data_IF_883474518136
#
_entry.id   IF_883474518136
#
_cell.length_a   1.000
_cell.length_b   1.000
_cell.length_c   1.000
_cell.angle_alpha   90.00
_cell.angle_beta   90.00
_cell.angle_gamma   90.00
#
_symmetry.space_group_name_H-M   'P 1'
#
loop_
_entity.id
_entity.type
_entity.pdbx_description
1 polymer ?
#
# COMPACT_ATOMS: atom_id res chain seq x y z
N UNK A 1 11.77 3.60 -3.03
CA UNK A 1 11.16 2.29 -2.99
C UNK A 1 10.53 2.13 -1.62
N UNK A 2 11.91 1.25 -0.47
CA UNK A 2 11.27 0.81 0.57
C UNK A 2 11.61 1.74 1.52
N UNK A 3 12.24 3.06 1.08
CA UNK A 3 11.83 3.89 2.33
C UNK A 3 10.32 4.82 2.27
N UNK A 4 9.73 4.85 1.02
CA UNK A 4 8.35 5.37 1.04
C UNK A 4 7.54 4.46 1.46
N UNK A 5 7.65 3.41 1.36
CA UNK A 5 6.81 1.82 1.89
C UNK A 5 7.00 1.99 3.40
N UNK A 6 8.04 2.32 4.24
CA UNK A 6 7.99 2.57 5.34
C UNK A 6 7.56 3.76 5.99
N UNK A 7 7.81 5.11 5.37
CA UNK A 7 7.01 6.21 5.75
C UNK A 7 5.14 5.73 5.75
N UNK A 8 4.91 5.28 4.21
CA UNK A 8 3.42 4.91 4.27
C UNK A 8 3.14 4.18 5.75
N UNK A 9 3.50 3.19 6.02
CA UNK A 9 3.29 2.20 6.82
C UNK A 9 3.14 2.89 8.30
N UNK A 10 4.08 3.51 8.04
CA UNK A 10 4.19 4.88 9.47
C UNK A 10 3.35 5.49 9.56
N UNK A 11 2.24 6.06 8.55
CA UNK A 11 1.31 7.25 8.30
C UNK A 11 -0.34 5.91 8.66
N UNK A 12 -0.18 4.84 8.33
CA UNK A 12 -1.03 3.28 8.51
C UNK A 12 -1.41 3.08 9.91
N UNK A 13 -0.28 3.20 10.87
CA UNK A 13 -0.50 2.86 12.43
C UNK A 13 -0.09 4.46 13.23
N UNK A 14 -0.78 4.24 14.74
CA UNK A 14 -0.62 5.43 15.53
C UNK A 14 -1.25 6.77 14.93
N UNK A 15 -2.00 6.81 13.60
CA UNK A 15 -2.01 7.77 13.46
C UNK A 15 -3.97 7.58 13.08
N UNK A 16 -4.58 9.14 13.19
CA UNK A 16 -5.72 9.33 13.00
C UNK A 16 -6.11 8.84 11.68
N UNK A 17 -7.00 8.22 11.09
CA UNK A 17 -7.21 7.57 10.00
C UNK A 17 -9.02 8.18 9.37
N UNK A 18 -9.57 8.69 8.32
CA UNK A 18 -11.10 8.54 8.07
C UNK A 18 -10.94 7.63 6.96
N UNK A 19 -11.12 6.34 7.39
CA UNK A 19 -10.98 5.40 6.18
C UNK A 19 -12.03 4.16 6.38
N UNK A 20 -12.79 3.65 5.37
CA UNK A 20 -13.25 2.48 5.40
C UNK A 20 -12.22 0.93 5.81
N UNK A 21 -12.86 0.44 6.81
CA UNK A 21 -12.42 -0.59 7.83
C UNK A 21 -11.82 -1.47 6.26
N UNK A 22 -12.50 -2.18 5.35
CA UNK A 22 -12.33 -3.25 4.09
C UNK A 22 -10.95 -2.62 3.11
N UNK A 23 -10.95 -1.15 3.05
CA UNK A 23 -10.04 -0.14 2.33
C UNK A 23 -8.78 -0.28 3.14
N UNK A 24 -9.22 -0.27 4.53
CA UNK A 24 -7.77 -0.11 5.67
C UNK A 24 -7.23 -1.65 5.40
N UNK A 25 -7.96 -2.42 5.79
CA UNK A 25 -7.26 -4.12 5.57
C UNK A 25 -6.47 -4.15 4.32
N UNK A 26 -7.57 -3.72 2.69
CA UNK A 26 -6.61 -4.67 1.87
C UNK A 26 -5.65 -3.36 1.48
N UNK A 27 -4.99 -2.17 1.80
CA UNK A 27 -4.22 -1.52 1.85
C UNK A 27 -3.03 -2.14 3.05
N UNK A 28 -3.40 -2.53 4.27
CA UNK A 28 -2.55 -3.36 4.63
C UNK A 28 -1.86 -4.22 4.45
N UNK A 29 -2.75 -5.32 4.00
CA UNK A 29 -2.66 -6.45 3.16
C UNK A 29 -1.58 -6.34 1.74
N UNK A 30 -1.63 -5.53 1.19
CA UNK A 30 -0.40 -4.71 -0.04
C UNK A 30 0.59 -4.21 0.70
N UNK A 31 0.92 -3.78 1.75
CA UNK A 31 1.91 -3.04 2.08
C UNK A 31 2.79 -4.58 2.75
N UNK A 32 2.22 -4.99 3.74
CA UNK A 32 2.56 -6.30 4.53
C UNK A 32 3.30 -7.29 3.31
N UNK A 33 2.65 -7.73 2.41
CA UNK A 33 3.13 -8.24 1.29
C UNK A 33 4.20 -7.83 0.69
N UNK A 34 4.01 -6.33 0.04
CA UNK A 34 5.10 -5.79 0.01
C UNK A 34 6.78 -5.43 0.63
N UNK A 35 6.54 -5.68 1.92
CA UNK A 35 7.29 -5.44 2.81
C UNK A 35 8.34 -6.86 3.30
N UNK A 36 7.43 -7.78 3.01
CA UNK A 36 8.10 -8.98 3.19
C UNK A 36 8.49 -10.18 2.07
N UNK A 37 8.90 -9.07 1.06
CA UNK A 37 9.86 -9.45 -0.41
C UNK A 37 8.66 -10.92 -1.10
N UNK A 38 7.21 -10.64 -0.75
CA UNK A 38 6.24 -11.67 -1.52
C UNK A 38 6.51 -10.82 -2.64
N UNK A 39 6.44 -11.35 -4.30
CA UNK A 39 6.43 -11.10 -5.27
C UNK A 39 4.80 -10.49 -5.40
N UNK A 40 4.02 -9.21 -5.18
CA UNK A 40 2.94 -9.21 -5.58
C UNK A 40 2.74 -9.00 -7.27
N UNK A 41 1.82 -9.62 -7.21
CA UNK A 41 1.51 -9.95 -9.07
C UNK A 41 1.71 -8.18 -9.59
N UNK A 42 2.97 -8.27 -10.35
CA UNK A 42 3.29 -7.36 -11.23
C UNK A 42 1.83 -7.30 -11.87
N UNK A 43 1.20 -6.42 -11.83
CA UNK A 43 -0.02 -6.14 -12.49
C UNK A 43 0.68 -5.43 -13.85
N UNK A 44 0.70 -6.41 -14.70
CA UNK A 44 2.13 -5.81 -16.28
C UNK A 44 1.80 -4.56 -16.17
N UNK A 45 2.30 -3.64 -17.21
CA UNK A 45 2.82 -2.20 -17.30
C UNK A 45 1.33 -2.00 -17.98
N UNK A 46 0.62 -2.80 -18.72
CA UNK A 46 -0.87 -2.67 -19.37
C UNK A 46 -1.52 -2.24 -18.26
N UNK A 47 -1.64 -1.71 -16.83
CA UNK A 47 -2.95 -1.55 -16.23
C UNK A 47 -2.30 -0.19 -15.78
N UNK A 48 -1.45 0.73 -16.25
CA UNK A 48 -1.42 2.35 -16.54
C UNK A 48 -2.19 2.65 -17.05
N UNK A 49 -3.50 1.52 -17.57
CA UNK A 49 -4.49 2.48 -18.32
C UNK A 49 -5.81 2.44 -17.50
N UNK A 50 -5.38 2.84 -16.12
CA UNK A 50 -6.38 3.26 -15.29
C UNK A 50 -6.16 4.16 -14.60
N UNK A 51 -6.41 5.44 -14.95
CA UNK A 51 -7.04 6.91 -14.94
C UNK A 51 -8.35 6.78 -15.46
N UNK A 52 -9.05 6.31 -15.66
CA UNK A 52 -10.76 5.97 -16.37
C UNK A 52 -10.99 7.55 -16.52
N UNK A 53 -10.49 8.09 -15.33
CA UNK A 53 -10.71 10.23 -15.42
C UNK A 53 -9.27 10.60 -15.13
N UNK A 54 -8.77 10.83 -16.09
CA UNK A 54 -7.43 12.07 -15.72
C UNK A 54 -8.49 13.09 -15.53
N UNK A 55 -7.70 14.30 -14.79
CA UNK A 55 -8.04 15.66 -14.68
C UNK A 55 -8.65 16.29 -15.89
N UNK A 56 -9.46 16.26 -16.36
CA UNK A 56 -10.14 16.65 -17.40
C UNK A 56 -10.81 17.77 -17.84
N UNK A 57 -10.57 18.79 -18.75
CA UNK A 57 -10.90 20.50 -19.20
C UNK A 57 -12.09 20.32 -20.23
N UNK A 58 -13.50 20.26 -20.63
CA UNK A 58 -14.54 20.39 -21.41
C UNK A 58 -14.60 21.49 -21.45
N UNK A 59 -14.08 22.43 -22.45
CA UNK A 59 -13.71 23.82 -22.55
C UNK A 59 -15.36 23.97 -23.42
N UNK A 60 -15.76 23.40 -24.22
CA UNK A 60 -17.22 23.75 -24.81
C UNK A 60 -18.17 23.38 -23.75
N UNK A 61 -18.28 23.01 -22.87
CA UNK A 61 -19.39 22.71 -21.68
C UNK A 61 -18.85 23.71 -20.45
N UNK A 62 -17.42 24.17 -20.62
CA UNK A 62 -16.83 24.72 -18.95
C UNK A 62 -17.21 23.57 -17.99
N UNK A 63 -16.59 22.47 -18.14
CA UNK A 63 -17.27 21.58 -17.29
C UNK A 63 -15.68 21.19 -17.08
N UNK A 64 -15.20 20.81 -15.95
CA UNK A 64 -14.20 20.44 -15.21
C UNK A 64 -14.64 18.90 -14.43
N UNK A 65 -13.49 17.99 -14.50
CA UNK A 65 -13.91 16.45 -13.93
C UNK A 65 -12.43 16.15 -13.10
N UNK A 66 -12.75 15.91 -12.18
CA UNK A 66 -11.71 15.53 -11.00
C UNK A 66 -11.86 13.74 -10.52
N UNK A 67 -10.99 13.08 -10.65
CA UNK A 67 -11.23 11.86 -10.27
C UNK A 67 -10.69 11.45 -8.59
N UNK A 68 -11.48 10.77 -7.94
CA UNK A 68 -10.80 10.90 -6.21
C UNK A 68 -11.43 9.01 -6.00
N UNK A 69 -10.34 8.66 -6.57
CA UNK A 69 -9.93 7.25 -6.20
C UNK A 69 -8.73 6.74 -5.34
N UNK A 70 -9.49 5.36 -4.99
CA UNK A 70 -8.54 4.90 -3.78
C UNK A 70 -8.60 5.39 -2.62
N UNK A 71 -7.42 5.00 -1.89
CA UNK A 71 -6.82 5.71 -0.93
C UNK A 71 -6.46 6.94 -0.80
N UNK A 72 -7.16 7.77 0.05
CA UNK A 72 -6.35 9.39 0.29
C UNK A 72 -5.29 9.68 0.93
N UNK A 73 -4.59 10.72 0.24
CA UNK A 73 -3.36 10.84 1.39
C UNK A 73 -3.47 12.63 1.30
N UNK A 74 -2.31 12.88 2.37
CA UNK A 74 -2.59 14.83 2.59
C UNK A 74 -1.88 15.03 1.63
N UNK A 75 -0.47 14.53 1.22
CA UNK A 75 0.70 15.11 0.36
C UNK A 75 0.94 14.36 -0.80
N UNK A 76 0.92 14.35 -1.57
CA UNK A 76 1.36 13.86 -3.25
C UNK A 76 2.94 13.06 -2.04
N UNK A 77 3.14 11.86 -2.82
CA UNK A 77 4.48 10.74 -1.85
C UNK A 77 5.00 10.17 -2.84
N UNK A 78 4.23 10.20 -4.28
CA UNK A 78 4.36 9.39 -5.40
C UNK A 78 3.69 7.44 -5.40
N UNK A 79 3.16 8.03 -4.02
CA UNK A 79 2.58 6.62 -3.47
C UNK A 79 1.22 6.37 -4.56
N UNK A 80 0.40 7.53 -4.44
CA UNK A 80 -0.77 7.63 -5.33
C UNK A 80 -0.55 6.69 -6.83
N UNK A 81 0.29 7.15 -7.28
CA UNK A 81 0.28 6.03 -9.06
C UNK A 81 0.92 5.21 -8.82
N UNK A 82 1.28 4.44 -7.48
CA UNK A 82 1.56 3.18 -7.18
C UNK A 82 0.46 1.88 -6.68
N UNK A 83 -0.41 2.45 -5.88
CA UNK A 83 -1.84 2.16 -5.65
C UNK A 83 -2.88 2.88 -6.11
N UNK A 84 -3.18 3.40 -6.91
CA UNK A 84 -4.40 4.33 -7.36
C UNK A 84 -5.11 5.06 -6.47
N UNK A 85 -4.48 5.45 -5.58
CA UNK A 85 -4.66 6.26 -4.75
C UNK A 85 -4.73 8.43 -4.98
N UNK A 86 -5.43 8.77 -4.56
CA UNK A 86 -5.28 10.36 -5.24
C UNK A 86 -4.98 11.25 -3.24
N UNK A 87 -4.18 12.24 -3.49
CA UNK A 87 -3.85 12.90 -2.76
C UNK A 87 -4.47 14.51 -2.28
N UNK A 88 -4.85 14.81 -1.44
CA UNK A 88 -5.84 16.13 -0.99
C UNK A 88 -4.68 17.60 -1.95
N UNK A 89 -3.38 17.13 -1.90
CA UNK A 89 -2.89 18.59 -2.45
C UNK A 89 -3.02 18.52 -4.29
N UNK A 90 -3.09 17.38 -4.53
CA UNK A 90 -3.18 17.13 -5.93
C UNK A 90 -5.02 17.15 -6.99
N UNK A 91 -5.81 16.88 -5.60
CA UNK A 91 -7.40 17.66 -5.89
C UNK A 91 -7.63 19.06 -6.15
N UNK A 92 -6.51 19.54 -4.59
CA UNK A 92 -6.41 21.42 -4.88
C UNK A 92 -5.84 21.87 -5.98
N UNK A 93 -4.37 21.03 -6.70
CA UNK A 93 -4.20 21.99 -8.00
C UNK A 93 -5.21 21.50 -8.96
N UNK A 94 -5.63 20.48 -9.03
CA UNK A 94 -6.74 20.01 -9.87
C UNK A 94 -7.54 21.33 -9.94
N UNK A 95 -8.05 21.36 -8.95
CA UNK A 95 -9.51 22.16 -8.73
C UNK A 95 -9.07 23.71 -9.30
N UNK A 96 -8.01 24.31 -8.82
CA UNK A 96 -7.50 25.20 -8.88
C UNK A 96 -6.91 25.66 -10.55
N UNK A 97 -6.24 24.90 -10.92
CA UNK A 97 -6.17 24.51 -12.90
C UNK A 97 -7.68 24.91 -13.41
N UNK A 98 -8.62 24.06 -13.15
CA UNK A 98 -9.83 24.04 -13.67
C UNK A 98 -11.01 25.39 -13.70
N UNK A 99 -10.41 26.19 -12.59
CA UNK A 99 -11.03 27.18 -11.79
C UNK A 99 -10.30 28.41 -12.81
N UNK A 100 -9.54 28.46 -13.05
CA UNK A 100 -8.05 29.02 -14.21
C UNK A 100 -8.67 29.09 -15.51
N UNK A 101 -8.84 28.13 -16.25
CA UNK A 101 -9.29 27.58 -17.19
C UNK A 101 -11.13 27.80 -17.56
N UNK A 102 -11.41 28.13 -16.58
CA UNK A 102 -12.70 29.01 -16.98
C UNK A 102 -13.71 27.71 -16.49
N UNK A 103 -14.16 26.61 -15.75
CA UNK A 103 -14.86 26.12 -15.63
C UNK A 103 -15.72 26.44 -14.55
N UNK A 104 -16.84 26.21 -15.09
CA UNK A 104 -18.27 26.70 -14.12
C UNK A 104 -19.33 25.70 -13.60
N UNK A 105 -18.97 24.75 -13.90
CA UNK A 105 -19.35 23.29 -13.00
C UNK A 105 -17.78 22.19 -12.78
N UNK A 106 -17.65 21.96 -12.18
CA UNK A 106 -16.55 20.49 -12.14
C UNK A 106 -17.18 19.78 -11.19
N UNK A 107 -17.20 18.06 -11.66
CA UNK A 107 -17.41 17.05 -11.35
C UNK A 107 -16.47 16.29 -10.46
N UNK A 108 -16.92 15.99 -9.28
CA UNK A 108 -15.96 14.91 -8.51
C UNK A 108 -16.26 13.68 -9.36
N UNK A 109 -15.59 12.80 -9.69
CA UNK A 109 -15.87 11.10 -9.98
C UNK A 109 -15.48 10.26 -8.64
N UNK A 110 -16.10 9.62 -7.92
CA UNK A 110 -15.76 9.35 -6.49
C UNK A 110 -16.25 7.47 -6.33
N UNK A 111 -14.26 7.39 -6.34
CA UNK A 111 -14.40 5.28 -5.95
C UNK A 111 -13.37 5.29 -4.78
N UNK A 112 -13.58 5.82 -3.61
CA UNK A 112 -12.65 5.81 -2.55
C UNK A 112 -13.32 5.66 -0.96
N UNK A 113 -12.56 5.10 -0.42
CA UNK A 113 -12.94 4.32 0.75
C UNK A 113 -12.57 5.15 2.20
N UNK A 114 -11.60 6.43 1.67
CA UNK A 114 -11.06 7.73 2.26
C UNK A 114 -9.39 6.97 2.80
N UNK A 115 -9.15 7.70 3.17
CA UNK A 115 -7.95 7.66 4.21
C UNK A 115 -7.03 8.53 5.23
N UNK A 116 -6.04 9.50 4.96
CA UNK A 116 -5.60 10.40 6.54
C UNK A 116 -6.56 11.56 6.97
N UNK A 117 -6.62 11.33 7.50
CA UNK A 117 -7.72 12.65 8.11
C UNK A 117 -7.25 13.88 8.34
N UNK A 118 -5.89 13.84 8.34
CA UNK A 118 -5.32 15.20 8.44
C UNK A 118 -5.25 15.92 7.21
N UNK A 119 -5.99 17.13 6.81
CA UNK A 119 -5.90 17.99 5.72
C UNK A 119 -7.24 17.60 5.05
N UNK A 120 -8.26 16.70 5.02
CA UNK A 120 -9.65 16.69 4.78
C UNK A 120 -10.17 17.82 4.39
N UNK A 121 -10.95 18.05 5.90
CA UNK A 121 -11.60 19.38 6.20
C UNK A 121 -11.41 20.44 5.68
N UNK A 122 -9.79 21.45 5.42
CA UNK A 122 -9.22 21.84 5.35
C UNK A 122 -9.15 21.86 3.95
N UNK A 123 -8.97 20.88 2.90
CA UNK A 123 -9.40 20.44 1.78
C UNK A 123 -10.61 21.01 1.24
N UNK A 124 -11.65 20.19 1.80
CA UNK A 124 -13.11 20.38 1.49
C UNK A 124 -13.30 21.73 1.46
N UNK A 125 -12.84 22.60 2.31
CA UNK A 125 -13.70 23.73 2.91
C UNK A 125 -12.72 24.92 2.24
N UNK A 126 -11.82 25.03 1.62
CA UNK A 126 -10.97 25.72 0.90
C UNK A 126 -11.61 25.68 -0.71
N UNK A 127 -11.52 23.91 -1.11
CA UNK A 127 -12.26 24.07 -2.85
C UNK A 127 -13.63 24.37 -2.56
N UNK A 128 -14.74 24.12 -1.63
CA UNK A 128 -16.01 24.75 -1.31
C UNK A 128 -15.75 26.51 -1.68
N UNK A 129 -14.79 27.18 -0.59
CA UNK A 129 -14.73 28.44 -0.69
C UNK A 129 -14.14 28.64 -2.46
N UNK A 130 -13.71 28.64 -2.23
CA UNK A 130 -12.86 28.90 -3.85
C UNK A 130 -14.10 28.14 -4.98
N UNK A 131 -14.80 27.69 -5.21
CA UNK A 131 -16.03 27.32 -5.81
C UNK A 131 -17.07 28.50 -5.69
N UNK A 132 -17.56 28.95 -4.20
CA UNK A 132 -18.33 30.12 -4.32
C UNK A 132 -18.04 31.54 -4.32
N UNK A 133 -16.09 31.48 -4.10
CA UNK A 133 -15.87 32.64 -4.60
C UNK A 133 -16.18 32.88 -6.28
N UNK A 134 -15.98 31.89 -6.93
CA UNK A 134 -15.85 32.16 -7.92
C UNK A 134 -17.18 31.74 -9.23
N UNK A 135 -18.33 31.23 -8.54
CA UNK A 135 -19.90 31.07 -8.69
C UNK A 135 -19.40 29.33 -9.44
N UNK A 136 -18.36 28.70 -9.34
CA UNK A 136 -18.42 27.13 -9.73
C UNK A 136 -19.67 26.08 -8.78
N UNK A 137 -20.07 25.41 -9.74
CA UNK A 137 -21.19 24.50 -9.24
C UNK A 137 -20.20 23.17 -8.55
N UNK A 138 -19.91 22.39 -8.12
CA UNK A 138 -19.50 21.19 -7.75
C UNK A 138 -20.63 20.17 -7.57
N UNK A 139 -20.27 19.33 -8.23
CA UNK A 139 -21.30 17.82 -8.26
C UNK A 139 -20.63 16.76 -8.48
N UNK A 140 -21.21 15.71 -7.42
CA UNK A 140 -20.13 14.50 -7.20
C UNK A 140 -21.22 13.06 -8.02
N UNK A 141 -20.08 11.77 -8.66
CA UNK A 141 -21.15 11.21 -8.68
C UNK A 141 -20.05 9.91 -7.98
N UNK A 142 -21.22 9.34 -7.32
CA UNK A 142 -20.26 8.41 -6.54
C UNK A 142 -20.25 6.78 -7.67
N UNK A 143 -19.52 6.15 -7.70
CA UNK A 143 -19.29 4.86 -8.97
C UNK A 143 -18.84 3.73 -7.77
N UNK A 144 -19.42 3.31 -6.76
CA UNK A 144 -18.72 2.36 -5.86
C UNK A 144 -19.09 2.68 -4.60
N UNK A 145 -18.12 3.26 -4.31
CA UNK A 145 -17.98 4.09 -2.98
C UNK A 145 -17.35 5.29 -2.56
N UNK A 146 -18.60 6.14 -1.77
CA UNK A 146 -18.14 7.06 -1.21
C UNK A 146 -17.91 7.44 0.55
N UNK A 147 -16.63 7.11 0.83
CA UNK A 147 -16.55 6.90 2.42
C UNK A 147 -15.44 7.51 3.16
N UNK A 148 -16.08 7.78 4.28
CA UNK A 148 -15.33 8.17 5.40
C UNK A 148 -14.25 9.76 4.68
N UNK A 149 -13.31 9.79 4.72
CA UNK A 149 -12.47 11.31 4.31
C UNK A 149 -13.08 11.25 2.44
N UNK A 150 -13.20 10.53 1.78
CA UNK A 150 -13.84 10.48 0.42
C UNK A 150 -15.33 11.41 0.73
N UNK A 151 -15.97 10.56 1.54
CA UNK A 151 -16.83 11.37 1.87
C UNK A 151 -17.34 12.55 2.34
N UNK A 152 -16.42 13.22 3.21
CA UNK A 152 -16.19 14.62 3.52
C UNK A 152 -15.67 15.48 2.33
N UNK A 153 -15.01 14.77 1.64
CA UNK A 153 -14.55 15.74 0.17
C UNK A 153 -16.05 15.82 -0.55
N UNK A 154 -16.91 14.91 -0.87
CA UNK A 154 -18.02 14.61 -1.60
C UNK A 154 -19.06 15.64 -0.95
N UNK A 155 -19.11 15.56 0.50
CA UNK A 155 -20.16 16.17 1.00
C UNK A 155 -19.90 17.93 1.02
N UNK A 156 -19.00 18.07 0.27
CA UNK A 156 -19.35 20.10 0.03
C UNK A 156 -19.38 19.76 -1.49
N UNK A 157 -20.33 19.37 -2.27
CA UNK A 157 -20.68 19.11 -3.81
C UNK A 157 -22.09 19.72 -3.27
N UNK A 158 -22.54 20.66 -4.48
CA UNK A 158 -23.78 21.40 -4.75
C UNK A 158 -24.57 20.72 -4.62
N UNK A 159 -24.70 18.99 -5.29
CA UNK A 159 -25.36 17.99 -5.41
C UNK A 159 -24.48 16.36 -5.32
N UNK A 160 -24.87 16.06 -4.79
CA UNK A 160 -24.09 14.10 -4.59
C UNK A 160 -25.41 13.26 -5.46
N UNK A 161 -24.65 13.14 -6.61
CA UNK A 161 -25.55 11.61 -7.67
C UNK A 161 -24.67 10.31 -7.06
N UNK A 162 -25.35 9.74 -7.17
CA UNK A 162 -24.75 8.21 -6.68
C UNK A 162 -25.00 6.91 -8.19
N UNK A 163 -24.81 5.70 -8.37
CA UNK A 163 -24.94 4.81 -8.67
C UNK A 163 -25.80 3.81 -7.98
N UNK A 164 -26.82 3.13 -8.55
CA UNK A 164 -28.28 2.61 -7.18
C UNK A 164 -27.13 1.71 -6.55
N UNK A 165 -26.10 1.16 -7.03
CA UNK A 165 -25.40 0.01 -5.92
C UNK A 165 -24.08 0.48 -4.96
N UNK A 166 -24.10 1.97 -5.10
CA UNK A 166 -23.15 2.28 -4.65
C UNK A 166 -23.06 2.48 -3.14
N UNK A 167 -22.19 2.60 -2.32
CA UNK A 167 -22.20 2.53 -0.80
C UNK A 167 -21.86 4.47 -0.08
N UNK A 168 -22.10 4.78 0.49
CA UNK A 168 -22.18 5.79 1.25
C UNK A 168 -22.11 6.43 2.58
N UNK A 169 -21.13 7.28 3.30
CA UNK A 169 -21.35 7.11 4.59
C UNK A 169 -19.92 7.16 5.09
N UNK A 170 -19.40 6.30 6.31
CA UNK A 170 -18.88 5.76 6.93
C UNK A 170 -17.93 6.98 7.56
N UNK A 171 -19.28 8.51 8.01
CA UNK A 171 -18.55 9.22 9.16
C UNK A 171 -18.23 8.63 10.11
N UNK A 172 -16.69 8.40 10.25
CA UNK A 172 -15.98 8.12 11.50
C UNK A 172 -14.88 8.22 11.51
N UNK A 173 -14.07 7.98 12.74
CA UNK A 173 -12.43 7.97 12.76
C UNK A 173 -12.08 7.34 13.34
N UNK A 174 -10.40 6.22 13.08
CA UNK A 174 -10.27 5.19 13.57
C UNK A 174 -8.40 5.40 13.63
N UNK A 175 -7.99 4.92 14.86
CA UNK A 175 -6.69 4.91 14.60
C UNK A 175 -6.44 3.16 14.89
N UNK A 176 -5.42 2.75 14.36
CA UNK A 176 -5.13 1.02 14.72
C UNK A 176 -3.60 1.29 15.27
N UNK A 177 -3.71 0.41 16.53
CA UNK A 177 -2.23 0.30 17.29
C UNK A 177 -1.86 -1.20 17.21
N UNK A 178 -0.45 -1.28 16.60
CA UNK A 178 -0.06 -2.57 16.54
C UNK A 178 0.87 -2.71 17.89
N UNK A 179 0.65 -3.91 19.01
CA UNK A 179 1.20 -4.31 19.54
C UNK A 179 2.64 -5.50 19.33
N UNK A 180 3.32 -5.56 19.01
CA UNK A 180 5.19 -6.22 18.21
C UNK A 180 5.61 -6.94 19.88
N UNK A 181 5.29 -6.38 21.00
CA UNK A 181 6.46 -6.99 22.00
C UNK A 181 6.05 -8.24 22.44
N UNK A 182 5.00 -8.94 22.16
CA UNK A 182 5.26 -10.34 22.00
C UNK A 182 5.91 -11.26 20.62
N UNK A 183 6.15 -10.71 19.89
CA UNK A 183 6.54 -10.71 18.76
C UNK A 183 8.33 -11.25 18.73
N UNK A 184 8.20 -10.05 19.64
CA UNK A 184 9.79 -9.71 19.82
C UNK A 184 10.50 -10.20 20.90
N UNK A 185 9.84 -10.78 22.14
CA UNK A 185 10.30 -11.45 23.17
C UNK A 185 10.46 -12.76 22.32
N UNK A 186 9.46 -13.31 21.67
CA UNK A 186 9.57 -15.06 20.81
C UNK A 186 10.90 -14.93 19.65
N UNK A 187 11.24 -13.91 19.56
CA UNK A 187 12.80 -13.91 19.09
C UNK A 187 13.95 -13.55 19.54
N UNK A 188 13.55 -13.51 20.85
CA UNK A 188 14.88 -13.13 21.94
C UNK A 188 15.08 -11.50 22.33
N UNK A 189 14.45 -10.57 21.57
CA UNK A 189 14.65 -9.58 21.86
C UNK A 189 13.77 -8.78 22.67
N UNK A 190 15.06 -8.32 24.09
CA UNK A 190 13.87 -7.06 24.84
C UNK A 190 13.94 -5.75 24.69
N UNK A 191 12.99 -4.73 24.78
CA UNK A 191 13.01 -3.37 24.36
C UNK A 191 12.62 -2.69 25.61
N UNK A 192 14.24 -1.89 25.81
CA UNK A 192 14.11 -1.35 27.20
C UNK A 192 13.67 0.47 26.33
N UNK A 193 13.18 1.03 26.88
CA UNK A 193 13.40 2.38 26.89
C UNK A 193 13.70 3.11 27.90
N UNK A 194 14.72 4.65 27.64
CA UNK A 194 15.17 5.48 28.50
C UNK A 194 14.55 6.95 27.83
N UNK A 195 13.68 7.23 28.74
CA UNK A 195 12.83 8.37 28.08
C UNK A 195 13.08 9.45 29.34
N UNK A 196 12.48 10.99 28.95
CA UNK A 196 11.97 11.93 30.16
C UNK A 196 10.69 12.55 29.25
N UNK A 197 10.00 12.66 30.06
CA UNK A 197 8.54 12.89 29.98
C UNK A 197 7.96 11.41 29.81
N UNK A 198 6.60 11.38 30.80
CA UNK A 198 6.15 10.30 30.76
C UNK A 198 4.93 9.28 29.95
N UNK A 199 4.85 10.69 28.63
CA UNK A 199 3.87 10.24 27.17
C UNK A 199 4.75 9.92 26.37
N UNK A 200 5.86 9.70 26.36
CA UNK A 200 7.27 9.55 25.26
C UNK A 200 7.06 7.86 25.18
N UNK A 201 6.66 6.95 26.39
CA UNK A 201 6.40 5.71 25.54
C UNK A 201 4.78 5.04 25.82
N UNK A 202 4.26 4.47 24.80
CA UNK A 202 2.75 3.81 24.56
C UNK A 202 2.81 2.51 25.82
N UNK A 203 3.86 1.97 26.18
CA UNK A 203 4.03 0.76 26.51
C UNK A 203 4.24 0.79 28.25
N UNK A 204 3.87 -0.47 29.15
CA UNK A 204 3.70 -0.39 29.99
C UNK A 204 4.84 -1.49 30.42
N UNK A 205 5.16 -1.45 31.81
CA UNK A 205 6.75 -2.79 31.64
C UNK A 205 6.18 -4.20 31.28
N UNK A 206 5.14 -4.44 31.25
CA UNK A 206 4.31 -5.54 30.76
C UNK A 206 4.84 -6.24 29.51
N UNK A 207 5.10 -4.50 28.61
CA UNK A 207 4.83 -4.75 27.08
C UNK A 207 3.13 -4.33 26.42
N UNK A 208 2.51 -4.39 27.25
CA UNK A 208 0.84 -3.91 26.37
C UNK A 208 0.70 -2.41 26.75
N UNK A 209 -0.18 -1.46 25.83
CA UNK A 209 -0.19 -0.07 26.12
C UNK A 209 -0.94 0.17 27.38
N UNK A 210 -0.11 1.16 27.29
CA UNK A 210 -0.38 1.86 28.81
C UNK A 210 -2.04 2.95 28.60
N UNK A 211 -3.13 2.56 29.69
CA UNK A 211 -4.03 3.02 29.81
C UNK A 211 -4.46 4.58 29.54
N UNK A 212 -3.36 5.20 30.13
CA UNK A 212 -3.31 7.03 29.88
C UNK A 212 -2.93 7.26 28.66
N UNK A 213 -2.12 6.16 27.38
CA UNK A 213 -1.77 6.30 25.91
C UNK A 213 -3.12 6.02 25.03
N UNK A 214 -4.11 4.98 25.95
CA UNK A 214 -5.21 4.80 25.09
C UNK A 214 -6.16 5.78 25.14
N UNK A 215 -6.39 6.32 26.65
CA UNK A 215 -7.27 7.34 26.71
C UNK A 215 -6.99 8.76 26.01
N UNK A 216 -5.62 9.09 25.52
CA UNK A 216 -5.54 10.31 24.85
C UNK A 216 -5.73 9.98 23.64
N UNK A 217 -5.32 8.59 22.92
CA UNK A 217 -5.53 8.49 21.52
C UNK A 217 -7.54 8.70 21.36
N UNK A 218 -8.11 8.02 22.37
CA UNK A 218 -9.47 8.06 22.64
C UNK A 218 -9.95 9.52 22.35
N UNK A 219 -9.52 9.89 23.13
CA UNK A 219 -9.52 11.98 23.28
C UNK A 219 -9.37 12.69 21.77
N UNK A 220 -8.18 11.82 21.44
CA UNK A 220 -8.22 12.34 19.76
C UNK A 220 -8.99 12.28 18.87
N UNK A 221 -9.23 10.94 18.93
CA UNK A 221 -10.35 10.34 18.12
C UNK A 221 -11.99 10.71 18.55
N UNK A 222 -12.07 11.12 19.57
CA UNK A 222 -13.79 11.67 19.84
C UNK A 222 -13.71 13.20 19.46
N UNK A 223 -12.55 13.94 19.54
CA UNK A 223 -12.26 15.52 19.14
C UNK A 223 -12.62 15.60 17.53
N UNK A 224 -11.82 14.61 16.84
CA UNK A 224 -11.57 14.83 15.31
C UNK A 224 -13.32 14.12 14.91
N UNK A 225 -13.64 13.06 15.46
CA UNK A 225 -15.26 12.60 15.09
C UNK A 225 -15.92 13.66 15.40
N UNK A 226 -15.94 14.51 16.31
CA UNK A 226 -16.38 15.82 16.57
C UNK A 226 -16.83 16.51 15.53
N UNK A 227 -15.38 17.27 15.20
CA UNK A 227 -15.19 17.71 13.93
C UNK A 227 -15.97 16.96 12.52
N UNK A 228 -15.52 16.42 12.32
CA UNK A 228 -15.62 15.74 11.10
C UNK A 228 -17.35 15.41 10.90
N UNK A 229 -17.89 15.29 12.40
CA UNK A 229 -19.56 15.40 12.23
C UNK A 229 -20.49 16.53 12.01
N UNK A 230 -19.89 17.78 12.56
CA UNK A 230 -19.77 18.80 12.38
C UNK A 230 -20.05 19.29 11.55
N UNK A 231 -18.75 18.95 10.67
CA UNK A 231 -17.84 19.63 8.90
C UNK A 231 -18.94 19.11 8.20
N UNK A 232 -19.62 17.39 8.44
CA UNK A 232 -20.59 16.98 7.62
C UNK A 232 -21.81 17.21 7.40
N UNK A 233 -22.49 17.52 8.48
CA UNK A 233 -23.45 18.35 9.29
C UNK A 233 -23.82 19.57 8.30
N UNK A 234 -22.68 20.46 8.60
CA UNK A 234 -22.90 22.07 7.94
C UNK A 234 -22.87 21.76 5.98
N UNK A 235 -21.92 20.99 4.96
CA UNK A 235 -21.92 20.91 4.29
C UNK A 235 -22.91 20.17 3.51
N UNK A 236 -23.88 19.43 4.20
CA UNK A 236 -25.27 18.48 4.05
C UNK A 236 -26.36 18.96 4.50
N UNK A 237 -26.15 20.35 4.84
CA UNK A 237 -27.39 20.96 5.74
C UNK A 237 -28.34 19.95 6.63
N UNK A 238 -27.45 19.05 7.45
CA UNK A 238 -28.04 17.99 7.92
C UNK A 238 -27.82 18.43 9.48
N UNK A 239 -28.90 17.97 10.87
CA UNK A 239 -28.14 17.80 11.83
C UNK A 239 -27.33 17.19 12.66
N UNK A 240 -25.88 17.82 13.09
CA UNK A 240 -24.94 16.91 13.60
C UNK A 240 -25.74 15.35 14.62
N UNK A 241 -26.73 15.53 14.97
CA UNK A 241 -27.29 14.49 15.67
C UNK A 241 -27.56 13.20 14.81
N UNK A 242 -27.77 14.01 13.54
CA UNK A 242 -28.05 12.93 12.22
C UNK A 242 -27.31 12.22 11.78
N UNK A 243 -26.45 12.86 11.47
CA UNK A 243 -25.18 12.71 11.04
C UNK A 243 -24.14 11.44 12.05
N UNK A 244 -24.39 11.82 13.16
CA UNK A 244 -23.83 11.00 14.15
C UNK A 244 -24.49 9.53 14.42
N UNK A 245 -26.02 9.88 14.20
CA UNK A 245 -26.71 8.45 14.23
C UNK A 245 -26.51 7.40 13.28
N UNK A 246 -25.76 8.18 11.75
CA UNK A 246 -24.96 6.91 10.94
C UNK A 246 -24.27 6.01 11.81
N UNK A 247 -23.63 6.21 12.72
CA UNK A 247 -22.81 5.31 13.63
C UNK A 247 -21.52 4.71 12.72
N UNK A 248 -21.31 5.69 11.57
CA UNK A 248 -20.17 5.25 10.98
C UNK A 248 -20.40 4.11 9.69
N UNK A 249 -21.47 4.01 9.49
CA UNK A 249 -21.72 2.98 8.53
C UNK A 249 -21.91 3.79 7.16
N UNK A 250 -21.68 2.24 6.42
CA UNK A 250 -21.93 2.80 4.99
C UNK A 250 -23.31 2.34 4.85
N UNK A 251 -24.15 3.06 3.87
CA UNK A 251 -25.19 3.11 2.99
C UNK A 251 -25.89 2.66 1.67
N UNK A 252 -26.12 1.83 1.25
CA UNK A 252 -26.92 1.55 -0.11
C UNK A 252 -27.24 3.23 -0.79
N UNK A 253 -27.16 3.30 -2.18
CA UNK A 253 -27.54 4.76 -2.36
C UNK A 253 -29.11 5.31 -1.97
N UNK A 254 -30.13 4.23 -2.17
CA UNK A 254 -31.31 4.39 -1.70
C UNK A 254 -31.85 4.94 -0.21
N UNK A 255 -30.70 4.20 0.47
CA UNK A 255 -31.13 4.65 2.08
C UNK A 255 -30.06 6.09 2.39
N UNK A 256 -29.14 6.23 1.58
CA UNK A 256 -27.94 7.49 1.68
C UNK A 256 -28.73 8.39 1.35
N UNK A 257 -29.82 8.34 0.25
CA UNK A 257 -30.73 9.77 -0.23
C UNK A 257 -31.63 9.83 0.88
N UNK A 258 -32.33 8.32 1.74
CA UNK A 258 -33.71 9.09 2.40
C UNK A 258 -32.47 9.66 3.90
N UNK A 259 -31.19 9.26 4.01
CA UNK A 259 -30.94 9.73 5.40
C UNK A 259 -30.15 11.52 4.79
N UNK A 260 -30.28 11.71 3.97
CA UNK A 260 -30.03 13.31 3.00
C UNK A 260 -28.61 13.16 2.77
N UNK A 261 -27.94 11.62 3.02
CA UNK A 261 -26.28 11.62 2.33
C UNK A 261 -25.81 12.02 1.12
N UNK A 262 -26.83 11.65 -0.03
CA UNK A 262 -27.16 11.54 -1.20
C UNK A 262 -28.13 12.45 -1.44
N UNK A 263 -27.99 12.89 -2.85
CA UNK A 263 -29.17 13.80 -3.72
C UNK A 263 -30.41 13.10 -4.86
N UNK A 264 -29.45 12.24 -5.02
CA UNK A 264 -30.46 11.32 -6.57
C UNK A 264 -29.75 10.35 -6.80
N UNK A 265 -30.33 9.18 -7.70
CA UNK A 265 -29.44 7.98 -8.24
C UNK A 265 -29.74 8.22 -9.65
N UNK A 266 -28.13 8.05 -9.90
CA UNK A 266 -28.23 7.90 -12.15
C UNK A 266 -27.04 6.79 -12.41
N UNK A 267 -27.98 6.22 -13.46
CA UNK A 267 -26.49 5.51 -13.91
C UNK A 267 -25.35 6.34 -14.41
N UNK A 268 -24.69 5.73 -14.86
CA UNK A 268 -22.93 6.59 -15.41
C UNK A 268 -23.56 7.27 -16.80
N UNK A 269 -24.38 6.86 -17.47
CA UNK A 269 -24.94 7.13 -18.49
C UNK A 269 -25.96 8.68 -18.55
N UNK A 270 -26.77 8.17 -17.63
CA UNK A 270 -27.73 9.17 -17.64
C UNK A 270 -27.06 10.74 -16.75
N UNK A 271 -26.17 10.18 -16.30
CA UNK A 271 -25.04 11.35 -15.06
C UNK A 271 -24.21 12.22 -16.26
N UNK A 272 -23.64 11.61 -17.29
CA UNK A 272 -22.93 12.39 -18.58
C UNK A 272 -24.09 13.31 -19.23
N UNK A 273 -25.61 12.47 -19.49
CA UNK A 273 -26.24 13.46 -20.18
C UNK A 273 -26.92 14.79 -19.27
N UNK A 274 -26.85 14.07 -17.74
CA UNK A 274 -27.48 15.43 -17.05
C UNK A 274 -26.54 16.43 -17.24
N UNK A 275 -24.97 16.06 -16.67
CA UNK A 275 -23.98 16.93 -16.90
C UNK A 275 -23.99 18.10 -18.16
N UNK A 276 -24.00 17.35 -19.30
CA UNK A 276 -23.98 17.87 -20.43
C UNK A 276 -25.41 19.06 -20.62
N UNK A 277 -26.32 18.62 -19.98
CA UNK A 277 -27.55 19.34 -20.14
C UNK A 277 -27.65 20.88 -18.84
N UNK A 278 -26.73 20.57 -18.26
CA UNK A 278 -26.48 21.59 -17.19
C UNK A 278 -25.80 22.47 -17.82
N UNK A 279 -24.52 22.11 -18.39
CA UNK A 279 -23.74 22.94 -18.83
C UNK A 279 -24.32 23.49 -20.09
N UNK A 280 -24.92 23.32 -20.96
CA UNK A 280 -25.88 24.02 -21.44
C UNK A 280 -26.71 24.92 -21.13
N UNK A 281 -27.42 24.82 -20.05
CA UNK A 281 -28.05 26.00 -19.33
C UNK A 281 -27.44 27.15 -18.42
N UNK A 282 -26.38 26.63 -18.42
CA UNK A 282 -25.68 27.33 -17.92
C UNK A 282 -25.11 28.97 -19.17
N UNK A 283 -25.08 28.44 -20.96
CA UNK A 283 -25.01 29.13 -21.95
C UNK A 283 -25.97 29.52 -22.09
N UNK A 284 -27.11 29.31 -21.83
CA UNK A 284 -28.80 29.67 -22.37
C UNK A 284 -28.91 30.99 -21.34
N UNK A 285 -28.68 30.90 -19.77
CA UNK A 285 -28.20 31.90 -18.94
C UNK A 285 -27.91 33.10 -19.06
N UNK A 286 -26.33 32.97 -19.87
CA UNK A 286 -25.64 33.69 -20.23
C UNK A 286 -26.28 34.70 -21.39
N UNK A 287 -26.59 34.02 -22.50
CA UNK A 287 -27.13 34.26 -23.54
C UNK A 287 -29.07 35.44 -23.30
N UNK A 288 -29.35 34.76 -21.86
CA UNK A 288 -30.41 35.61 -21.52
C UNK A 288 -30.32 36.98 -21.11
N UNK A 289 -29.37 37.05 -20.01
CA UNK A 289 -28.42 37.46 -19.29
C UNK A 289 -28.09 38.91 -20.07
N UNK A 290 -27.02 38.32 -21.33
CA UNK A 290 -26.83 39.18 -22.14
C UNK A 290 -27.75 40.29 -23.57
N UNK A 291 -28.97 39.24 -23.53
CA UNK A 291 -30.24 39.98 -24.23
C UNK A 291 -30.82 40.90 -23.33
N UNK A 292 -30.87 40.82 -22.00
CA UNK A 292 -31.94 41.63 -21.38
C UNK A 292 -30.72 42.96 -20.99
N UNK A 293 -29.54 42.28 -20.68
CA UNK A 293 -28.41 43.39 -20.81
C UNK A 293 -28.28 44.68 -21.90
N UNK A 294 -28.31 43.63 -23.00
CA UNK A 294 -28.78 44.74 -24.24
C UNK A 294 -29.73 45.33 -24.75
N UNK A 295 -30.76 44.78 -23.58
CA UNK A 295 -31.96 45.07 -24.17
C UNK A 295 -32.31 47.03 -23.46
N UNK A 296 -31.52 46.43 -21.94
CA UNK A 296 -31.63 47.61 -20.86
C UNK A 296 -30.22 48.53 -21.68
N UNK A 297 -29.46 48.49 -22.43
CA UNK A 297 -28.49 49.35 -22.68
C UNK A 297 -28.46 50.32 -24.21
N UNK A 298 -30.05 50.46 -24.21
CA UNK A 298 -29.99 51.07 -25.72
C UNK A 298 -30.00 52.52 -25.78
N UNK A 299 -29.38 53.15 -24.71
CA UNK A 299 -28.89 54.42 -24.99
C UNK A 299 -27.54 54.87 -23.37
N UNK A 300 -26.49 54.91 -24.40
CA UNK A 300 -25.18 55.28 -24.81
C UNK A 300 -24.45 55.34 -25.58
N UNK A 301 -23.93 55.88 -26.65
CA UNK A 301 -22.55 55.53 -27.53
C UNK A 301 -21.21 55.08 -26.77
N UNK A 302 -21.04 54.23 -27.74
CA UNK A 302 -19.57 53.66 -27.28
C UNK A 302 -18.63 54.64 -27.59
N UNK A 303 -17.92 55.10 -26.85
CA UNK A 303 -16.59 55.45 -26.80
C UNK A 303 -15.37 54.44 -26.79
N UNK A 304 -15.25 53.99 -28.05
CA UNK A 304 -14.07 53.05 -27.71
C UNK A 304 -12.87 53.23 -28.11
N UNK A 305 -12.39 53.87 -26.99
CA UNK A 305 -11.02 53.70 -26.81
C UNK A 305 -10.34 52.69 -26.22
N UNK A 306 -10.45 51.19 -27.37
CA UNK A 306 -9.49 50.29 -26.97
C UNK A 306 -8.16 50.51 -26.90
N UNK A 307 -8.04 50.76 -25.52
CA UNK A 307 -6.39 51.05 -24.75
C UNK A 307 -5.53 50.29 -25.65
N UNK A 308 -4.69 50.98 -26.29
CA UNK A 308 -3.86 50.15 -27.44
C UNK A 308 -2.89 49.72 -26.41
N UNK A 309 -2.23 50.52 -25.12
CA UNK A 309 -1.30 49.86 -24.43
C UNK A 309 -1.47 48.63 -23.61
N UNK A 310 -2.85 48.32 -23.72
CA UNK A 310 -3.16 47.54 -22.71
C UNK A 310 -3.35 46.24 -24.07
N UNK A 311 -3.06 46.15 -25.31
CA UNK A 311 -2.95 45.13 -26.23
C UNK A 311 -1.41 44.51 -26.73
N UNK A 312 -1.20 45.94 -26.50
CA UNK A 312 0.60 45.88 -26.53
C UNK A 312 1.46 44.60 -25.67
N UNK A 313 0.66 45.74 -24.18
CA UNK A 313 0.94 44.65 -22.96
C UNK A 313 0.40 42.93 -23.10
N UNK A 314 -0.58 43.05 -23.45
CA UNK A 314 -1.10 41.14 -23.71
C UNK A 314 -0.30 40.51 -24.78
N UNK A 315 0.18 41.38 -26.16
CA UNK A 315 0.73 40.81 -27.08
C UNK A 315 2.67 40.42 -25.99
N UNK A 316 3.02 41.41 -25.74
CA UNK A 316 4.13 40.95 -25.08
C UNK A 316 4.34 39.57 -23.95
N UNK A 317 3.14 39.79 -23.36
CA UNK A 317 2.74 38.58 -21.86
C UNK A 317 2.45 37.59 -22.76
N UNK A 318 2.03 37.46 -24.45
CA UNK A 318 1.77 36.09 -25.27
C UNK A 318 3.28 35.88 -25.57
N UNK A 319 3.69 36.71 -25.91
CA UNK A 319 5.22 36.37 -26.18
C UNK A 319 6.25 36.09 -25.47
N UNK A 320 5.98 36.03 -24.29
CA UNK A 320 6.77 36.00 -23.16
C UNK A 320 6.40 34.38 -22.75
N UNK A 321 4.62 33.82 -22.78
CA UNK A 321 4.49 32.50 -22.74
C UNK A 321 5.08 31.61 -23.91
N UNK A 322 4.86 31.95 -24.99
CA UNK A 322 5.17 31.09 -26.37
C UNK A 322 6.72 30.83 -25.70
N UNK A 323 7.77 31.86 -25.30
CA UNK A 323 9.18 31.71 -24.96
C UNK A 323 9.32 30.86 -24.29
N UNK A 324 8.44 30.36 -23.28
CA UNK A 324 8.52 29.75 -22.04
C UNK A 324 7.95 28.39 -22.22
N UNK A 325 6.87 28.81 -22.82
CA UNK A 325 6.63 26.65 -23.30
C UNK A 325 7.39 26.02 -24.54
N UNK A 326 8.18 26.60 -25.27
CA UNK A 326 9.27 26.71 -26.06
C UNK A 326 10.58 25.70 -25.46
N UNK A 327 10.83 26.55 -24.15
CA UNK A 327 11.80 25.81 -23.03
C UNK A 327 11.34 24.76 -22.29
N UNK A 328 10.47 24.45 -21.88
CA UNK A 328 9.57 23.63 -21.36
C UNK A 328 9.84 21.87 -22.17
N UNK A 329 8.93 22.35 -23.52
CA UNK A 329 8.95 21.30 -24.50
C UNK A 329 10.93 21.03 -24.76
N UNK A 330 11.54 21.72 -24.93
CA UNK A 330 12.95 21.85 -24.63
C UNK A 330 13.61 20.32 -23.85
N UNK A 331 12.98 21.12 -22.38
CA UNK A 331 13.18 20.32 -21.06
C UNK A 331 12.63 19.15 -21.23
N UNK A 332 11.10 18.83 -21.72
CA UNK A 332 10.28 17.61 -21.28
C UNK A 332 11.04 16.69 -22.51
N UNK A 333 12.29 17.35 -23.53
CA UNK A 333 12.69 16.08 -24.45
C UNK A 333 13.85 15.38 -23.54
N UNK A 334 14.52 16.70 -23.60
CA UNK A 334 15.44 16.25 -22.48
C UNK A 334 15.72 15.17 -21.56
N UNK A 335 14.67 15.08 -20.64
CA UNK A 335 14.25 14.40 -19.58
C UNK A 335 13.69 13.30 -20.02
N UNK A 336 13.15 13.13 -21.36
CA UNK A 336 12.53 12.45 -21.95
C UNK A 336 13.91 11.15 -22.86
N UNK A 337 15.08 11.24 -22.91
CA UNK A 337 15.87 10.89 -23.14
C UNK A 337 16.76 10.70 -22.12
N UNK A 338 17.07 11.05 -20.89
CA UNK A 338 17.08 10.73 -19.81
C UNK A 338 16.78 9.70 -19.37
N UNK A 339 15.22 9.55 -19.30
CA UNK A 339 14.40 8.38 -18.70
C UNK A 339 15.32 7.04 -19.56
N UNK A 340 15.06 7.45 -21.00
CA UNK A 340 15.53 5.93 -21.86
C UNK A 340 16.61 5.46 -21.42
N UNK A 341 17.87 6.54 -21.08
CA UNK A 341 19.31 5.74 -20.63
C UNK A 341 19.05 5.69 -19.40
N UNK A 342 18.28 5.63 -18.33
CA UNK A 342 18.38 5.30 -17.12
C UNK A 342 17.67 4.11 -17.36
N UNK A 343 16.60 3.51 -17.81
CA UNK A 343 16.34 2.49 -18.18
C UNK A 343 16.71 1.60 -18.87
N UNK A 344 17.83 1.53 -19.77
CA UNK A 344 18.85 1.02 -20.45
C UNK A 344 19.57 0.33 -19.62
N UNK A 345 20.38 1.39 -18.62
CA UNK A 345 21.33 0.93 -16.92
C UNK A 345 20.69 0.36 -16.33
N UNK A 346 19.48 0.32 -16.19
CA UNK A 346 18.50 -0.14 -15.25
C UNK A 346 18.39 -1.88 -15.72
N UNK A 347 18.63 -2.27 -17.50
CA UNK A 347 18.35 -3.28 -17.77
C UNK A 347 19.53 -3.68 -17.77
N UNK A 348 20.52 -3.14 -17.66
CA UNK A 348 21.66 -4.25 -18.08
C UNK A 348 22.18 -4.69 -16.18
N UNK A 349 21.67 -3.78 -15.43
CA UNK A 349 22.53 -3.92 -13.79
C UNK A 349 21.26 -5.37 -13.54
N UNK A 350 19.70 -5.13 -13.86
CA UNK A 350 19.32 -6.21 -14.11
C UNK A 350 19.45 -7.72 -14.77
N UNK A 351 20.47 -7.44 -15.85
CA UNK A 351 20.91 -8.65 -15.94
C UNK A 351 22.10 -9.37 -15.29
N UNK A 352 23.02 -8.22 -14.67
CA UNK A 352 23.93 -8.38 -14.12
C UNK A 352 23.66 -9.06 -12.76
N UNK A 353 22.68 -8.54 -12.37
CA UNK A 353 22.57 -9.50 -10.96
C UNK A 353 21.56 -10.97 -11.42
N UNK A 354 21.19 -10.87 -12.03
CA UNK A 354 20.74 -12.21 -12.22
C UNK A 354 22.11 -13.03 -12.75
N UNK A 355 23.05 -12.67 -13.14
CA UNK A 355 24.45 -13.59 -13.37
C UNK A 355 24.65 -13.77 -12.38
N UNK A 356 25.09 -12.48 -11.57
CA UNK A 356 25.84 -12.52 -10.12
C UNK A 356 24.80 -14.31 -9.07
N UNK A 357 23.36 -13.88 -9.36
CA UNK A 357 23.03 -14.61 -8.37
C UNK A 357 22.78 -15.75 -8.76
N UNK A 358 22.73 -16.56 -10.19
CA UNK A 358 22.96 -17.90 -10.87
C UNK A 358 24.38 -18.56 -10.15
N UNK A 359 25.69 -17.42 -10.38
CA UNK A 359 26.88 -18.09 -9.81
C UNK A 359 27.03 -18.42 -8.41
N UNK A 360 26.75 -17.07 -7.36
CA UNK A 360 26.28 -17.39 -6.04
C UNK A 360 25.13 -19.04 -6.10
N UNK A 361 24.40 -19.28 -6.64
CA UNK A 361 23.69 -20.51 -6.45
C UNK A 361 24.46 -21.81 -7.06
N UNK A 362 25.13 -21.62 -7.74
CA UNK A 362 26.34 -22.67 -8.40
C UNK A 362 27.29 -22.76 -7.34
N UNK A 363 28.14 -21.80 -6.78
CA UNK A 363 29.06 -21.86 -5.78
C UNK A 363 28.31 -22.39 -4.07
N UNK A 364 27.01 -22.38 -4.30
CA UNK A 364 26.66 -22.82 -2.82
C UNK A 364 26.04 -24.25 -2.91
N UNK A 365 26.05 -24.70 -4.03
CA UNK A 365 26.26 -26.28 -4.76
C UNK A 365 27.41 -27.10 -4.89
N UNK A 366 27.97 -26.15 -5.89
CA UNK A 366 29.59 -27.34 -5.11
C UNK A 366 30.50 -27.07 -3.66
N UNK A 367 29.84 -26.18 -2.83
CA UNK A 367 30.51 -26.04 -1.20
C UNK A 367 29.45 -27.32 -0.87
N UNK A 368 28.53 -27.06 -1.15
CA UNK A 368 27.92 -28.69 -0.43
C UNK A 368 28.59 -30.26 -0.87
N UNK A 369 28.57 -30.05 -2.29
CA UNK A 369 28.97 -31.31 -2.43
C UNK A 369 30.94 -31.51 -2.30
N UNK A 370 31.27 -30.34 -2.09
CA UNK A 370 32.92 -30.33 -1.40
C UNK A 370 32.71 -30.69 0.23
N UNK A 371 31.85 -30.20 0.76
CA UNK A 371 31.00 -30.49 2.40
C UNK A 371 30.99 -32.51 2.14
N UNK A 372 30.04 -32.59 1.45
CA UNK A 372 29.74 -34.39 1.13
C UNK A 372 30.91 -34.80 0.91
N UNK A 373 31.66 -34.44 0.22
CA UNK A 373 32.94 -35.36 -0.03
C UNK A 373 33.66 -35.41 0.82
N UNK A 374 34.17 -34.39 1.84
CA UNK A 374 35.29 -34.30 2.59
C UNK A 374 34.08 -34.98 3.73
N UNK A 375 33.32 -35.11 4.27
CA UNK A 375 32.55 -35.99 4.87
C UNK A 375 32.69 -37.31 4.61
N UNK A 376 32.34 -38.27 3.49
CA UNK A 376 32.58 -39.28 2.70
C UNK A 376 34.26 -40.11 3.24
N UNK A 377 35.02 -39.02 2.64
CA UNK A 377 36.84 -39.25 3.24
C UNK A 377 36.81 -39.83 4.78
N UNK A 378 36.35 -38.60 5.54
CA UNK A 378 36.40 -38.81 7.00
C UNK A 378 35.58 -40.72 7.58
N UNK A 379 34.65 -40.61 6.90
CA UNK A 379 33.48 -42.22 7.10
C UNK A 379 34.86 -43.07 6.32
N UNK A 380 35.19 -43.39 5.34
CA UNK A 380 35.90 -44.22 4.62
C UNK A 380 37.24 -44.33 5.57
N UNK A 381 37.40 -43.66 6.35
CA UNK A 381 38.81 -44.34 7.19
C UNK A 381 38.34 -44.61 8.51
N UNK A 382 37.23 -45.25 8.82
CA UNK A 382 36.82 -45.69 9.89
C UNK A 382 35.47 -46.45 9.73
N UNK A 383 34.94 -47.07 8.45
CA UNK A 383 34.23 -47.61 8.40
C UNK A 383 34.22 -48.49 6.95
N UNK A 384 33.89 -49.77 6.55
CA UNK A 384 34.10 -49.95 5.38
C UNK A 384 33.42 -49.14 4.11
N UNK A 385 33.64 -49.42 2.80
CA UNK A 385 33.38 -49.16 1.84
C UNK A 385 31.81 -48.84 1.23
N UNK A 386 31.28 -49.95 1.40
CA UNK A 386 30.19 -50.01 1.38
C UNK A 386 29.11 -49.89 2.46
N UNK A 387 29.56 -48.58 3.83
CA UNK A 387 28.46 -48.21 4.22
C UNK A 387 28.50 -46.96 4.59
N UNK A 388 30.02 -46.36 4.11
CA UNK A 388 30.25 -45.01 3.81
C UNK A 388 29.22 -44.17 2.78
N UNK A 389 28.46 -44.44 2.39
CA UNK A 389 27.22 -43.42 1.37
C UNK A 389 26.16 -43.72 2.28
N UNK A 390 25.64 -44.80 2.80
CA UNK A 390 24.41 -44.64 3.73
C UNK A 390 24.68 -44.23 4.84
N UNK A 391 25.88 -43.97 5.56
CA UNK A 391 26.17 -43.13 6.81
C UNK A 391 26.06 -41.66 6.48
N UNK A 392 26.74 -41.28 5.18
CA UNK A 392 27.03 -39.96 4.59
C UNK A 392 25.79 -39.42 4.90
N UNK A 393 24.93 -39.90 3.96
CA UNK A 393 23.31 -39.65 4.06
C UNK A 393 22.61 -39.63 5.41
N UNK A 394 22.79 -40.92 6.13
CA UNK A 394 22.31 -40.35 7.14
C UNK A 394 22.56 -39.40 8.64
N UNK A 395 23.72 -38.63 8.26
CA UNK A 395 24.85 -37.80 9.12
C UNK A 395 24.95 -36.81 8.52
N UNK A 396 23.92 -36.56 7.08
CA UNK A 396 23.94 -35.03 6.68
C UNK A 396 23.16 -34.22 7.26
N UNK A 397 22.48 -34.10 7.91
CA UNK A 397 21.83 -33.06 8.80
C UNK A 397 22.84 -32.56 10.24
N UNK A 398 23.73 -33.31 9.89
CA UNK A 398 24.37 -32.95 11.42
C UNK A 398 25.60 -31.55 11.52
N UNK A 399 25.35 -30.98 12.46
CA UNK A 399 26.32 -29.57 12.35
C UNK A 399 27.81 -30.56 11.82
N UNK A 400 28.90 -29.74 12.12
CA UNK A 400 30.61 -30.46 11.66
C UNK A 400 31.13 -30.65 13.15
N UNK A 401 30.65 -29.96 13.99
CA UNK A 401 31.49 -30.33 15.53
C UNK A 401 30.29 -31.61 15.68
N UNK A 402 28.99 -32.13 15.53
CA UNK A 402 28.39 -33.08 15.98
C UNK A 402 29.17 -34.48 14.96
N UNK A 403 29.00 -34.44 13.67
CA UNK A 403 29.56 -34.62 12.70
C UNK A 403 31.00 -35.71 13.37
N UNK A 404 31.81 -34.79 13.32
CA UNK A 404 33.11 -34.95 13.82
C UNK A 404 33.22 -36.00 15.11
N UNK A 405 32.12 -35.71 16.37
CA UNK A 405 31.88 -36.61 17.58
C UNK A 405 32.26 -37.83 17.58
N UNK A 406 30.98 -37.92 16.36
CA UNK A 406 30.15 -39.63 15.81
C UNK A 406 31.66 -40.23 15.24
N UNK A 407 32.35 -39.56 14.37
CA UNK A 407 33.16 -40.35 14.03
C UNK A 407 34.72 -40.51 14.34
N UNK A 408 34.95 -39.57 15.06
CA UNK A 408 35.52 -39.96 16.45
C UNK A 408 35.12 -41.08 17.30
N UNK A 409 34.35 -41.30 17.27
CA UNK A 409 33.27 -42.52 18.03
C UNK A 409 33.49 -43.46 17.44
N UNK A 410 33.02 -43.57 16.47
CA UNK A 410 33.13 -44.70 15.66
C UNK A 410 34.57 -45.26 15.55
N UNK A 411 35.68 -44.44 15.20
CA UNK A 411 37.42 -44.81 14.97
C UNK A 411 37.65 -45.16 16.67
N UNK A 412 37.76 -45.08 17.62
CA UNK A 412 37.60 -45.17 19.09
C UNK A 412 36.98 -46.52 19.29
N UNK A 413 35.80 -47.47 18.92
CA UNK A 413 35.43 -48.27 18.44
C UNK A 413 35.92 -49.43 17.62
N UNK A 414 36.09 -48.93 16.33
CA UNK A 414 37.27 -49.85 15.51
C UNK A 414 38.60 -50.28 16.01
N UNK A 415 39.59 -48.99 16.56
CA UNK A 415 40.10 -49.35 17.24
C UNK A 415 39.87 -50.49 18.24
N UNK A 416 39.18 -50.40 19.03
CA UNK A 416 39.32 -51.24 20.49
C UNK A 416 39.14 -52.80 20.09
N UNK A 417 37.97 -52.69 18.50
CA UNK A 417 38.01 -54.21 18.12
C UNK A 417 39.08 -54.74 17.80
N UNK A 418 39.79 -53.96 17.37
CA UNK A 418 41.11 -54.19 16.41
C UNK A 418 42.22 -54.70 17.82
N UNK A 419 42.14 -54.38 19.21
CA UNK A 419 42.66 -54.59 19.59
C UNK A 419 42.06 -55.38 21.21
N UNK A 420 40.89 -56.22 20.53
CA UNK A 420 40.36 -57.17 21.43
C UNK A 420 40.79 -57.79 21.16
N UNK A 421 41.15 -59.13 22.20
CA UNK A 421 42.18 -60.49 22.21
C UNK A 421 41.44 -61.96 21.33
N UNK A 422 40.23 -61.25 20.73
CA UNK A 422 39.24 -61.63 19.78
C UNK A 422 40.45 -62.40 18.58
N UNK A 423 41.06 -61.60 17.99
CA UNK A 423 41.99 -61.46 16.42
C UNK A 423 43.25 -62.15 16.60
N UNK A 424 43.85 -62.58 17.95
CA UNK A 424 45.09 -63.33 18.34
C UNK A 424 45.12 -64.49 17.35
N UNK A 425 45.65 -64.49 16.40
CA UNK A 425 45.77 -66.25 15.77
C UNK A 425 45.04 -67.22 16.38
N UNK A 426 44.67 -68.17 15.86
CA UNK A 426 44.39 -69.46 15.96
C UNK A 426 44.99 -70.32 15.00
N UNK A 427 46.22 -70.64 14.89
CA UNK A 427 47.17 -71.34 14.22
C UNK A 427 46.07 -72.30 14.11
N UNK A 428 45.72 -73.07 12.76
CA UNK A 428 45.48 -74.03 11.94
C UNK A 428 46.15 -75.99 13.16
N UNK A 429 44.55 -75.64 13.46
CA UNK A 429 44.45 -77.53 13.70
C UNK A 429 43.05 -77.88 13.71
N UNK A 430 42.48 -78.59 12.75
CA UNK A 430 41.54 -78.87 12.46
C UNK A 430 40.90 -80.42 13.06
N UNK A 431 39.70 -80.02 13.72
CA UNK A 431 38.67 -80.87 14.28
C UNK A 431 37.43 -80.62 13.57
N UNK A 432 36.78 -81.61 12.71
CA UNK A 432 35.46 -81.91 12.44
C UNK A 432 34.41 -81.63 13.67
N UNK A 433 34.00 -81.04 13.95
CA UNK A 433 32.27 -81.45 15.10
C UNK A 433 31.10 -80.36 15.07
N UNK A 434 30.08 -81.29 14.31
CA UNK A 434 28.96 -81.04 14.50
C UNK A 434 27.78 -79.79 14.66
N UNK A 435 27.35 -79.53 13.83
CA UNK A 435 26.25 -78.67 13.66
C UNK A 435 24.59 -78.86 15.02
N UNK A 436 24.95 -77.76 16.10
CA UNK A 436 23.93 -78.33 16.77
C UNK A 436 23.50 -76.28 17.20
N UNK A 437 22.39 -76.18 16.78
CA UNK A 437 21.29 -74.87 16.53
C UNK A 437 21.52 -74.06 17.98
N UNK A 438 22.09 -72.69 17.62
CA UNK A 438 21.39 -71.73 19.09
C UNK A 438 21.15 -70.29 18.39
N UNK A 439 20.00 -70.34 18.69
CA UNK A 439 18.97 -69.31 18.81
C UNK A 439 19.47 -68.03 18.48
N UNK A 440 19.23 -66.86 17.62
CA UNK A 440 20.10 -65.56 17.62
C UNK A 440 19.80 -64.80 18.75
N UNK A 441 20.31 -64.08 19.50
CA UNK A 441 20.59 -62.69 20.85
C UNK A 441 19.25 -62.00 20.11
N UNK A 442 18.24 -61.22 20.52
CA UNK A 442 17.76 -60.13 20.19
C UNK A 442 18.55 -58.51 20.25
N UNK A 443 18.03 -57.81 19.33
CA UNK A 443 17.59 -56.77 19.12
C UNK A 443 19.04 -55.73 19.88
N UNK A 444 19.59 -55.25 19.32
CA UNK A 444 20.78 -54.27 18.93
C UNK A 444 20.19 -52.75 19.62
N UNK A 445 20.89 -52.69 21.11
CA UNK A 445 20.62 -51.07 22.21
C UNK A 445 20.16 -50.02 20.92
N UNK A 446 20.68 -50.07 19.70
CA UNK A 446 20.43 -48.87 18.75
C UNK A 446 18.92 -48.73 18.07
N UNK A 447 18.10 -49.37 17.91
CA UNK A 447 16.74 -49.90 17.39
C UNK A 447 15.79 -49.19 18.68
N UNK A 448 16.42 -49.38 19.68
CA UNK A 448 15.62 -48.91 20.95
C UNK A 448 15.83 -47.24 20.97
N UNK A 449 16.77 -46.64 20.77
CA UNK A 449 17.05 -45.29 20.52
C UNK A 449 16.35 -44.75 19.55
N UNK A 450 16.40 -45.15 18.34
CA UNK A 450 15.39 -44.91 17.26
C UNK A 450 13.87 -44.81 17.05
N UNK A 451 13.29 -45.83 17.88
CA UNK A 451 12.00 -46.27 17.95
C UNK A 451 11.71 -44.86 19.18
N UNK A 452 12.12 -44.89 20.43
CA UNK A 452 12.49 -43.66 21.34
C UNK A 452 12.25 -42.21 20.64
N UNK A 453 12.94 -42.03 19.70
CA UNK A 453 12.91 -40.57 18.95
C UNK A 453 11.78 -39.99 18.14
N UNK A 454 11.18 -41.44 17.31
CA UNK A 454 10.19 -41.66 16.71
C UNK A 454 8.61 -41.35 17.45
N UNK A 455 8.45 -41.44 18.89
CA UNK A 455 7.17 -41.50 19.27
C UNK A 455 6.71 -39.46 20.32
N UNK A 456 8.09 -38.80 20.00
CA UNK A 456 7.79 -37.79 20.56
C UNK A 456 8.07 -36.27 19.45
N UNK A 457 7.28 -36.97 18.60
CA UNK A 457 7.20 -35.73 17.39
C UNK A 457 5.56 -35.78 17.15
#
# INVERSE_FOLDING_TARGET
MAHELTRLRSKMFDTPLLIDPRTFESVMNYLDKRCEGGAVLETKEDSLEFSMYDTLYYAENNLGVISINGPLTNKSTGWEALCGGTSYESIKEDFESLVVEGAKTIAFMVESGGGEAYGMMDTGNYLRKLADDNGVRIISYVDGLSASAAYGLTAISDEIVSNKQSEIGSVGVLIRLMNDSKALEQKGYERTFVTAGSEKIPFAEDGSFRKEFIQDLQNKVDALYKDFTEYVAEHRGMSVEAVRNTEAKTFLSEEAVALGLADKIMTLEDFYSYLSSEAQSNKTGKEMNNRIFKFMKNEVTPNMSVDMAKLEELQTQLSQYEAQLSTLQASLEDMTQLKASLEAALGEKETALADAQALVAKLEEEKVEQKLQARKDKLAAVTSADQVEALAASLSSLDDAAFSTVVGAMAAQAKALENSEMFTEVGDQGVEASVEDVAAPKTSTTDALIQARLQNR
#
